data_IF_509431046737
#
_entry.id   IF_509431046737
#
_cell.length_a   1.000
_cell.length_b   1.000
_cell.length_c   1.000
_cell.angle_alpha   90.00
_cell.angle_beta   90.00
_cell.angle_gamma   90.00
#
_symmetry.space_group_name_H-M   'P 1'
#
loop_
_entity.id
_entity.type
_entity.pdbx_description
1 polymer ?
#
# COMPACT_ATOMS: atom_id res chain seq x y z
N UNK A 1 -21.76 18.69 7.98
CA UNK A 1 -21.08 17.61 7.96
C UNK A 1 -20.12 17.17 6.90
N UNK A 2 -18.89 17.28 6.62
CA UNK A 2 -18.35 16.84 5.11
C UNK A 2 -17.90 15.55 4.79
N UNK A 3 -18.39 15.00 4.24
CA UNK A 3 -18.18 13.48 3.73
C UNK A 3 -16.29 13.66 3.77
N UNK A 4 -15.29 13.19 4.38
CA UNK A 4 -14.23 12.84 4.16
C UNK A 4 -14.06 12.50 2.60
N UNK A 5 -13.36 12.49 1.63
CA UNK A 5 -13.02 12.38 0.39
C UNK A 5 -12.39 11.19 0.40
N UNK A 6 -12.68 9.40 -0.03
CA UNK A 6 -12.14 8.30 0.38
C UNK A 6 -10.83 8.54 -1.19
N UNK A 7 -9.77 8.55 -0.43
CA UNK A 7 -8.17 8.60 -1.63
C UNK A 7 -7.44 6.98 -1.62
N UNK A 8 -7.67 6.50 -2.84
CA UNK A 8 -6.22 5.36 -2.63
C UNK A 8 -5.32 5.95 -2.69
N UNK A 9 -4.46 5.30 -1.59
CA UNK A 9 -3.16 5.83 -1.18
C UNK A 9 -1.94 4.88 -2.01
N UNK A 10 -2.77 3.59 -1.99
CA UNK A 10 -1.83 2.65 -3.54
C UNK A 10 -2.23 2.71 -4.24
N UNK A 11 -1.38 2.37 -5.46
CA UNK A 11 -1.75 2.39 -7.20
C UNK A 11 -1.89 1.35 -7.96
N UNK A 12 -1.65 0.21 -7.25
CA UNK A 12 -2.08 -1.40 -8.17
C UNK A 12 -3.32 -2.20 -7.29
N UNK A 13 -4.23 -1.82 -8.67
CA UNK A 13 -5.65 -2.31 -8.35
C UNK A 13 -6.08 -2.78 -9.64
N UNK A 14 -5.69 -3.30 -10.50
CA UNK A 14 -5.71 -3.04 -11.82
C UNK A 14 -5.11 -4.71 -12.20
N UNK A 15 -6.24 -5.62 -12.57
CA UNK A 15 -5.56 -7.03 -12.62
C UNK A 15 -4.90 -7.62 -13.59
N UNK A 16 -3.92 -8.41 -13.44
CA UNK A 16 -4.09 -9.17 -12.18
C UNK A 16 -3.15 -8.58 -10.73
N UNK A 17 -2.85 -7.58 -10.85
CA UNK A 17 -2.06 -6.72 -9.57
C UNK A 17 -2.60 -6.22 -8.83
N UNK A 18 -2.50 -6.54 -7.46
CA UNK A 18 -3.40 -6.31 -6.61
C UNK A 18 -2.21 -5.84 -5.03
N UNK A 19 -2.97 -4.73 -4.43
CA UNK A 19 -2.31 -4.86 -2.97
C UNK A 19 -3.55 -5.14 -2.23
N UNK A 20 -2.80 -5.83 -0.55
CA UNK A 20 -3.21 -6.67 -0.15
C UNK A 20 -3.04 -6.97 1.35
N UNK A 21 -3.82 -7.24 2.44
CA UNK A 21 -3.16 -7.02 3.86
C UNK A 21 -2.59 -6.07 4.57
N UNK A 22 -3.29 -4.91 4.70
CA UNK A 22 -2.98 -3.76 5.25
C UNK A 22 -2.90 -3.55 6.33
N UNK A 23 -1.47 -3.07 7.13
CA UNK A 23 -0.93 -3.10 8.33
C UNK A 23 -0.73 -1.78 8.69
N UNK A 24 -1.12 -0.99 9.82
CA UNK A 24 -0.64 0.86 10.55
C UNK A 24 0.36 0.28 11.44
N UNK A 25 1.96 0.88 10.89
CA UNK A 25 2.73 0.50 12.40
C UNK A 25 2.50 2.19 13.39
N UNK A 26 3.02 1.72 14.02
CA UNK A 26 2.61 2.79 15.34
C UNK A 26 3.66 4.56 14.76
N UNK A 27 4.42 4.49 14.02
CA UNK A 27 5.17 5.58 13.48
C UNK A 27 3.82 6.46 12.64
N UNK A 28 3.26 5.67 12.12
CA UNK A 28 1.75 6.05 11.29
C UNK A 28 2.28 5.79 9.11
N UNK A 29 3.26 4.80 9.38
CA UNK A 29 3.76 4.20 8.54
C UNK A 29 2.71 3.07 8.31
N UNK A 30 2.22 2.63 6.54
CA UNK A 30 1.39 1.28 5.92
C UNK A 30 2.47 0.06 5.93
N UNK A 31 2.73 -0.88 6.13
CA UNK A 31 2.83 -2.25 5.53
C UNK A 31 1.71 -2.80 4.73
N UNK A 32 2.00 -3.53 3.38
CA UNK A 32 1.22 -3.81 2.67
C UNK A 32 1.44 -4.94 1.76
N UNK A 33 0.90 -5.99 1.17
CA UNK A 33 1.62 -7.10 0.17
C UNK A 33 0.91 -6.30 -0.97
N UNK A 34 1.98 -6.24 -2.07
CA UNK A 34 1.67 -6.53 -3.39
C UNK A 34 2.58 -6.90 -4.56
N UNK A 35 1.51 -7.41 -5.52
CA UNK A 35 2.53 -8.17 -6.76
C UNK A 35 3.19 -7.53 -8.03
N UNK A 36 2.71 -6.19 -7.43
CA UNK A 36 3.41 -4.64 -9.11
C UNK A 36 4.64 -5.37 -9.49
N UNK A 37 5.83 -6.23 -8.63
CA UNK A 37 6.62 -6.50 -9.19
C UNK A 37 6.98 -7.90 -10.15
N UNK A 38 5.56 -8.47 -10.20
CA UNK A 38 5.10 -9.90 -10.36
C UNK A 38 5.09 -11.03 -9.65
N UNK A 39 5.77 -10.49 -8.45
CA UNK A 39 5.51 -11.91 -7.82
C UNK A 39 4.82 -10.91 -5.95
N UNK A 40 4.57 -11.79 -5.38
CA UNK A 40 3.84 -11.09 -3.35
C UNK A 40 5.11 -10.61 -3.14
N UNK A 41 5.13 -9.36 -2.83
CA UNK A 41 5.96 -8.75 -1.81
C UNK A 41 5.79 -8.19 -0.83
N UNK A 42 6.41 -7.74 -0.01
CA UNK A 42 5.77 -6.79 1.46
C UNK A 42 6.17 -5.52 0.76
N UNK A 43 5.61 -4.40 1.45
CA UNK A 43 6.27 -2.98 0.99
C UNK A 43 5.60 -2.52 2.12
N UNK A 44 6.52 -1.30 2.60
CA UNK A 44 5.99 -0.36 3.31
C UNK A 44 6.02 0.96 2.85
N UNK A 45 5.11 2.21 3.53
CA UNK A 45 5.25 3.30 2.92
C UNK A 45 4.80 4.59 3.69
N UNK A 46 4.85 5.63 3.62
CA UNK A 46 4.15 6.73 4.34
C UNK A 46 2.46 6.43 4.05
N UNK A 47 1.21 7.21 5.02
CA UNK A 47 0.13 7.24 5.30
C UNK A 47 -0.25 8.05 4.11
N UNK A 48 0.54 9.23 3.55
CA UNK A 48 0.57 9.84 2.47
C UNK A 48 0.58 8.92 0.95
N UNK A 49 0.97 7.78 0.71
CA UNK A 49 1.08 7.40 -0.30
C UNK A 49 2.50 7.46 -1.26
N UNK A 50 3.30 7.97 -0.39
CA UNK A 50 4.87 8.81 -1.11
C UNK A 50 5.90 6.98 0.07
N UNK A 51 7.23 7.49 -0.39
CA UNK A 51 8.48 6.71 0.08
C UNK A 51 8.18 5.27 0.54
N UNK A 52 7.61 4.64 -1.41
CA UNK A 52 7.40 3.49 -1.05
C UNK A 52 8.54 2.26 -0.89
N UNK A 53 8.44 1.51 -0.27
CA UNK A 53 9.78 0.45 -0.15
C UNK A 53 9.40 -0.99 -0.18
N UNK A 54 9.92 -1.71 -1.03
CA UNK A 54 9.84 -3.46 -1.10
C UNK A 54 11.32 -3.72 -0.03
N UNK A 55 10.36 -4.50 0.97
CA UNK A 55 11.04 -5.23 2.04
C UNK A 55 11.49 -6.78 1.65
N UNK A 56 10.90 -7.46 0.98
CA UNK A 56 11.08 -9.02 0.53
C UNK A 56 11.60 -9.19 -0.97
N UNK A 57 11.80 -10.30 -1.30
CA UNK A 57 10.74 -11.20 -2.89
C UNK A 57 10.84 -12.59 -2.60
#
# INVERSE_FOLDING_TARGET
MSRGEWKFITHHATPPYGDETPSWLPDGQLLFQSNRDGVMDVYRMNADGKQQFRLTK
#
